data_IF_938551056021
#
_entry.id   IF_938551056021
#
_cell.length_a   1.000
_cell.length_b   1.000
_cell.length_c   1.000
_cell.angle_alpha   90.00
_cell.angle_beta   90.00
_cell.angle_gamma   90.00
#
_symmetry.space_group_name_H-M   'P 1'
#
loop_
_entity.id
_entity.type
_entity.pdbx_description
1 polymer ?
#
# COMPACT_ATOMS: atom_id res chain seq x y z
N UNK A 1 46.43 11.14 -61.12
CA UNK A 1 45.02 10.18 -60.68
C UNK A 1 44.07 10.82 -60.95
N UNK A 2 42.87 10.75 -61.69
CA UNK A 2 41.94 10.45 -61.62
C UNK A 2 40.76 10.90 -60.16
N UNK A 3 39.89 11.13 -60.31
CA UNK A 3 39.03 11.41 -59.90
C UNK A 3 37.43 11.02 -60.86
N UNK A 4 36.58 10.09 -60.53
CA UNK A 4 35.01 10.97 -60.65
C UNK A 4 34.06 10.73 -60.03
N UNK A 5 33.18 11.25 -59.65
CA UNK A 5 31.95 11.25 -59.46
C UNK A 5 31.11 10.27 -60.07
N UNK A 6 30.17 9.37 -58.58
CA UNK A 6 28.80 9.24 -58.87
C UNK A 6 27.75 9.20 -58.17
N UNK A 7 26.80 8.74 -58.09
CA UNK A 7 25.35 9.35 -58.87
C UNK A 7 24.03 8.92 -58.72
N UNK A 8 22.93 9.19 -58.58
CA UNK A 8 21.32 8.39 -58.87
C UNK A 8 21.26 7.11 -58.08
N UNK A 9 20.08 6.73 -58.15
CA UNK A 9 18.85 7.12 -58.60
C UNK A 9 17.93 6.33 -57.50
N UNK A 10 16.51 6.61 -57.93
CA UNK A 10 15.35 6.55 -57.46
C UNK A 10 14.89 4.31 -56.98
N UNK A 11 13.86 4.49 -56.14
CA UNK A 11 12.94 3.71 -56.57
C UNK A 11 11.67 3.32 -55.17
N UNK A 12 10.49 3.80 -55.42
CA UNK A 12 9.47 3.22 -54.72
C UNK A 12 9.03 2.47 -55.34
N UNK A 13 8.33 0.82 -54.39
CA UNK A 13 7.71 0.29 -54.63
C UNK A 13 6.65 -0.45 -53.91
N UNK A 14 5.36 0.94 -54.09
CA UNK A 14 3.66 0.23 -53.56
C UNK A 14 3.48 -1.09 -54.39
N UNK A 15 2.86 -1.55 -53.59
CA UNK A 15 2.02 -2.98 -54.22
C UNK A 15 1.33 -3.06 -53.46
N UNK A 16 0.01 -3.14 -54.41
CA UNK A 16 -1.22 -3.25 -54.04
C UNK A 16 -2.22 -4.77 -54.76
N UNK A 17 -3.23 -4.45 -53.92
CA UNK A 17 -4.44 -5.18 -54.47
C UNK A 17 -4.23 -7.08 -54.21
N UNK A 18 -5.43 -7.11 -53.52
CA UNK A 18 -5.74 -8.74 -53.13
C UNK A 18 -6.85 -8.77 -52.29
N UNK A 19 -8.41 -8.25 -53.55
CA UNK A 19 -9.51 -8.36 -52.62
C UNK A 19 -10.36 -9.56 -52.30
N UNK A 20 -11.45 -9.68 -51.25
CA UNK A 20 -12.67 -10.78 -51.40
C UNK A 20 -13.92 -9.96 -50.17
N UNK A 21 -14.51 -9.46 -51.27
CA UNK A 21 -15.88 -9.04 -50.98
C UNK A 21 -17.08 -9.88 -50.98
N UNK A 22 -17.79 -9.77 -50.28
CA UNK A 22 -19.13 -10.95 -50.19
C UNK A 22 -19.55 -10.66 -48.49
N UNK A 23 -20.96 -11.26 -48.68
CA UNK A 23 -21.90 -10.40 -47.87
C UNK A 23 -23.24 -11.25 -46.79
N UNK A 24 -23.85 -10.58 -46.07
CA UNK A 24 -24.78 -10.89 -45.50
C UNK A 24 -24.51 -11.24 -44.18
N UNK A 25 -25.60 -10.48 -43.30
CA UNK A 25 -25.65 -11.33 -41.74
C UNK A 25 -25.60 -10.10 -40.62
N UNK A 26 -27.09 -9.75 -40.54
CA UNK A 26 -27.74 -8.31 -40.20
C UNK A 26 -28.04 -8.91 -38.65
N UNK A 27 -27.78 -8.80 -37.58
CA UNK A 27 -28.38 -10.10 -36.46
C UNK A 27 -28.81 -9.13 -35.40
N UNK A 28 -29.63 -8.63 -34.96
CA UNK A 28 -30.31 -7.92 -34.04
C UNK A 28 -29.62 -8.34 -32.37
N UNK A 29 -29.16 -6.78 -31.72
CA UNK A 29 -28.77 -7.26 -30.30
C UNK A 29 -30.05 -7.47 -29.54
N UNK A 30 -30.67 -8.53 -28.72
CA UNK A 30 -31.66 -8.86 -28.13
C UNK A 30 -31.91 -7.55 -27.01
N UNK A 31 -32.87 -6.67 -27.04
CA UNK A 31 -33.16 -5.59 -26.11
C UNK A 31 -33.80 -6.35 -24.81
N UNK A 32 -32.96 -6.84 -23.83
CA UNK A 32 -33.58 -7.45 -22.60
C UNK A 32 -34.62 -6.29 -21.68
N UNK A 33 -36.04 -6.98 -22.35
CA UNK A 33 -37.08 -5.75 -21.65
C UNK A 33 -36.51 -5.63 -20.10
N UNK A 34 -36.78 -4.93 -19.65
CA UNK A 34 -36.80 -4.77 -17.89
C UNK A 34 -37.94 -4.80 -17.65
N UNK A 35 -38.75 -5.70 -17.48
CA UNK A 35 -40.58 -5.81 -16.29
C UNK A 35 -40.25 -5.06 -15.19
N UNK A 36 -40.48 -3.70 -14.93
CA UNK A 36 -40.89 -3.29 -13.45
C UNK A 36 -41.76 -3.95 -12.34
N UNK A 37 -41.08 -4.72 -11.64
CA UNK A 37 -41.78 -5.66 -10.77
C UNK A 37 -42.44 -4.32 -9.87
N UNK A 38 -43.11 -4.09 -9.77
CA UNK A 38 -44.47 -3.33 -9.11
C UNK A 38 -44.63 -4.06 -7.37
N UNK A 39 -44.28 -3.63 -6.10
CA UNK A 39 -45.06 -4.04 -4.82
C UNK A 39 -43.87 -4.44 -4.26
N UNK A 40 -43.10 -4.33 -3.51
CA UNK A 40 -43.19 -5.20 -2.14
C UNK A 40 -43.52 -3.80 -1.01
N UNK A 41 -44.30 -3.99 0.24
CA UNK A 41 -44.90 -3.51 0.72
C UNK A 41 -43.87 -2.93 1.78
N UNK A 42 -44.10 -1.20 2.22
CA UNK A 42 -43.74 -0.70 3.33
C UNK A 42 -43.81 -1.33 4.21
N UNK A 43 -42.45 -1.75 5.16
CA UNK A 43 -41.70 -1.91 6.68
C UNK A 43 -41.13 -0.13 6.84
N UNK A 44 -42.13 0.19 7.68
CA UNK A 44 -41.35 1.25 8.69
C UNK A 44 -40.22 0.73 9.42
N UNK A 45 -39.29 0.09 9.38
CA UNK A 45 -38.47 -0.12 10.35
C UNK A 45 -38.04 1.35 11.20
N UNK A 46 -38.38 1.90 11.94
CA UNK A 46 -37.99 3.35 12.41
C UNK A 46 -36.73 3.04 13.25
N UNK A 47 -35.94 2.59 12.82
CA UNK A 47 -34.25 2.47 13.03
C UNK A 47 -33.70 3.59 12.07
N UNK A 48 -32.66 4.40 12.35
CA UNK A 48 -32.03 5.12 11.47
C UNK A 48 -30.95 4.00 11.59
N UNK A 49 -30.57 3.15 10.21
CA UNK A 49 -29.80 2.76 9.65
C UNK A 49 -28.55 3.80 9.95
N UNK A 50 -27.56 4.25 10.62
CA UNK A 50 -26.71 5.50 10.93
C UNK A 50 -25.59 4.85 9.40
N UNK A 51 -25.76 5.62 8.56
CA UNK A 51 -24.66 5.83 7.46
C UNK A 51 -23.70 5.58 8.42
N UNK A 52 -22.92 4.68 8.45
CA UNK A 52 -21.19 4.69 8.44
C UNK A 52 -20.77 5.71 7.92
N UNK A 53 -20.44 6.87 8.02
CA UNK A 53 -20.01 7.80 7.75
C UNK A 53 -18.38 7.67 7.80
N UNK A 54 -17.72 7.17 7.23
CA UNK A 54 -15.92 6.39 7.25
C UNK A 54 -15.32 7.36 7.50
N UNK A 55 -14.34 7.46 8.05
CA UNK A 55 -13.85 9.21 8.40
C UNK A 55 -14.23 10.34 9.50
N UNK A 56 -14.89 9.90 10.04
CA UNK A 56 -15.42 10.91 11.15
C UNK A 56 -15.02 9.77 12.32
N UNK A 57 -14.32 10.23 13.85
CA UNK A 57 -14.07 9.70 14.99
C UNK A 57 -16.05 10.13 15.78
N UNK A 58 -16.09 9.31 16.41
CA UNK A 58 -17.07 9.46 17.32
C UNK A 58 -17.00 10.85 18.56
N UNK A 59 -15.89 11.12 18.45
CA UNK A 59 -15.09 11.89 19.59
C UNK A 59 -14.82 12.96 18.79
N UNK A 60 -15.00 14.25 19.69
CA UNK A 60 -15.02 15.57 19.35
C UNK A 60 -13.38 16.04 18.87
N UNK A 61 -12.60 16.28 17.87
CA UNK A 61 -11.42 16.77 17.33
C UNK A 61 -10.87 17.78 17.93
N UNK A 62 -11.66 18.43 18.68
CA UNK A 62 -10.89 19.74 19.34
C UNK A 62 -10.00 19.46 20.10
N UNK A 63 -11.01 18.09 21.10
CA UNK A 63 -10.28 17.94 22.25
C UNK A 63 -9.11 16.91 21.88
N UNK A 64 -9.38 15.96 20.80
CA UNK A 64 -7.67 15.15 20.12
C UNK A 64 -6.53 16.19 20.07
N UNK A 65 -6.84 17.08 19.17
CA UNK A 65 -6.24 18.22 18.89
C UNK A 65 -5.63 19.15 20.17
N UNK A 66 -5.84 18.96 21.13
CA UNK A 66 -5.38 19.82 22.31
C UNK A 66 -4.64 18.63 23.04
N UNK A 67 -4.84 17.49 22.80
CA UNK A 67 -3.60 16.44 23.42
C UNK A 67 -2.82 15.84 22.34
N UNK A 68 -2.80 16.06 21.31
CA UNK A 68 -1.86 15.89 20.35
C UNK A 68 -0.77 17.48 19.96
N UNK A 69 -1.19 18.40 20.59
CA UNK A 69 -0.26 19.69 20.39
C UNK A 69 0.31 19.47 22.03
N UNK A 70 0.49 18.44 22.81
CA UNK A 70 0.98 18.45 23.75
C UNK A 70 2.40 18.58 23.56
N UNK A 71 3.33 19.51 24.28
CA UNK A 71 4.93 18.99 24.09
C UNK A 71 5.31 17.85 24.75
N UNK A 72 5.79 17.08 23.57
CA UNK A 72 6.74 16.03 23.93
C UNK A 72 8.24 16.52 24.13
N UNK A 73 8.48 15.16 24.96
CA UNK A 73 9.93 15.76 25.66
C UNK A 73 10.97 15.37 24.85
N UNK A 74 11.81 16.38 24.19
CA UNK A 74 12.80 16.50 22.68
C UNK A 74 14.53 15.38 22.98
N UNK A 75 14.26 14.75 23.75
CA UNK A 75 14.73 13.26 23.50
C UNK A 75 14.19 11.80 23.52
N UNK A 76 12.83 11.45 23.00
CA UNK A 76 12.16 10.81 22.99
C UNK A 76 11.18 10.75 21.53
N UNK A 77 11.01 10.23 20.64
CA UNK A 77 10.55 10.42 19.71
C UNK A 77 9.65 8.58 19.37
N UNK A 78 8.44 9.13 18.53
CA UNK A 78 7.58 7.69 18.80
C UNK A 78 7.60 7.33 17.21
N UNK A 79 7.88 6.30 17.33
CA UNK A 79 8.62 5.33 16.06
C UNK A 79 7.13 4.03 16.03
N UNK A 80 6.44 4.12 14.48
CA UNK A 80 5.17 3.58 14.08
C UNK A 80 5.94 2.31 13.59
N UNK A 81 6.17 1.22 14.08
CA UNK A 81 6.73 0.27 12.98
C UNK A 81 5.62 -0.51 12.16
N UNK A 82 5.27 -0.32 10.87
CA UNK A 82 4.49 -0.55 9.95
C UNK A 82 4.80 -1.93 8.90
N UNK A 83 3.86 -2.92 9.19
CA UNK A 83 4.27 -4.32 8.49
C UNK A 83 3.54 -4.72 7.61
N UNK A 84 3.36 -6.17 6.86
CA UNK A 84 2.33 -6.60 6.15
C UNK A 84 2.19 -7.85 6.72
N UNK A 85 1.01 -8.15 7.16
CA UNK A 85 0.51 -9.45 6.97
C UNK A 85 0.42 -10.73 6.18
N UNK A 86 -0.39 -11.65 6.89
CA UNK A 86 -0.13 -13.24 5.84
C UNK A 86 -1.30 -13.20 5.19
N UNK A 87 -1.90 -12.12 4.97
CA UNK A 87 -3.30 -11.59 3.57
C UNK A 87 -3.41 -10.40 2.92
N UNK A 88 -1.62 -9.75 3.00
CA UNK A 88 -1.71 -8.13 2.20
C UNK A 88 -1.88 -7.48 2.85
N UNK A 89 -2.79 -7.02 4.42
CA UNK A 89 -2.70 -6.38 5.50
C UNK A 89 -1.60 -5.51 5.84
N UNK A 90 -2.13 -4.24 6.01
CA UNK A 90 -1.04 -3.14 6.78
C UNK A 90 -1.04 -3.31 8.25
N UNK A 91 -0.49 -4.05 9.13
CA UNK A 91 -0.51 -3.99 10.91
C UNK A 91 0.47 -3.09 11.01
N UNK A 92 0.14 -1.91 12.03
CA UNK A 92 1.49 -1.24 12.68
C UNK A 92 1.40 -1.35 14.08
N UNK A 93 2.28 -0.46 14.96
CA UNK A 93 2.36 -0.59 16.61
C UNK A 93 3.20 0.59 16.83
N UNK A 94 2.95 1.70 17.77
CA UNK A 94 3.94 2.14 18.35
C UNK A 94 5.35 2.00 18.96
N UNK A 95 6.30 2.15 19.08
CA UNK A 95 7.69 2.20 20.37
C UNK A 95 7.43 3.70 20.72
N UNK A 96 8.21 3.77 22.02
CA UNK A 96 8.85 5.14 21.98
C UNK A 96 10.20 4.68 22.19
N UNK A 97 11.07 5.55 21.34
CA UNK A 97 12.41 5.63 21.60
C UNK A 97 13.43 6.84 21.74
N UNK A 98 14.79 6.79 21.97
CA UNK A 98 15.61 7.80 22.22
C UNK A 98 16.28 8.59 20.61
N UNK A 99 16.18 9.80 20.59
CA UNK A 99 16.41 10.59 19.33
C UNK A 99 17.87 10.10 18.82
N UNK A 100 18.50 9.89 19.02
CA UNK A 100 19.91 9.41 19.04
C UNK A 100 19.98 7.94 17.49
N UNK A 101 18.71 7.15 18.04
CA UNK A 101 18.52 6.02 16.76
C UNK A 101 17.42 5.82 15.61
N UNK A 102 17.84 7.13 15.42
CA UNK A 102 16.31 7.60 14.25
C UNK A 102 17.55 7.51 12.95
N UNK A 103 18.35 7.80 12.81
CA UNK A 103 19.41 8.41 11.78
C UNK A 103 19.64 7.16 10.75
N UNK A 104 19.20 6.19 11.23
CA UNK A 104 19.30 4.77 9.82
C UNK A 104 18.40 4.08 10.40
N UNK A 105 17.67 3.11 9.49
CA UNK A 105 16.76 2.01 9.36
C UNK A 105 17.93 0.75 10.43
N UNK A 106 19.44 0.26 10.12
CA UNK A 106 20.17 -0.13 11.01
C UNK A 106 20.14 0.21 12.38
N UNK A 107 20.39 1.42 12.63
CA UNK A 107 20.03 1.52 14.20
C UNK A 107 19.31 1.65 15.03
N UNK A 108 18.18 1.45 14.28
CA UNK A 108 16.79 1.06 14.94
C UNK A 108 16.66 -0.38 15.61
N UNK A 109 16.17 -0.40 16.24
CA UNK A 109 15.97 -1.88 17.38
C UNK A 109 15.25 -2.76 16.51
N UNK A 110 15.39 -3.87 16.35
CA UNK A 110 14.45 -5.00 15.98
C UNK A 110 13.00 -5.28 17.04
N UNK A 111 12.12 -5.64 16.41
CA UNK A 111 11.40 -6.12 17.77
C UNK A 111 10.44 -7.41 17.18
N UNK A 112 9.75 -7.70 17.91
CA UNK A 112 8.68 -8.74 17.78
C UNK A 112 7.45 -8.32 17.93
N UNK A 113 6.17 -9.24 17.11
CA UNK A 113 5.04 -9.49 17.26
C UNK A 113 4.07 -10.77 17.30
N UNK A 114 3.18 -11.09 17.89
CA UNK A 114 2.51 -11.79 17.89
C UNK A 114 1.61 -12.15 16.70
N UNK A 115 2.52 -13.27 15.96
CA UNK A 115 2.06 -13.74 14.03
C UNK A 115 0.95 -14.49 14.40
N UNK A 116 0.39 -15.27 15.46
CA UNK A 116 -0.97 -16.57 15.90
C UNK A 116 -2.22 -15.23 15.44
N UNK A 117 -2.18 -13.97 15.64
CA UNK A 117 -3.65 -12.71 15.43
C UNK A 117 -3.34 -12.42 14.05
N UNK A 118 -2.40 -12.93 13.21
CA UNK A 118 -2.15 -12.37 11.75
C UNK A 118 -1.85 -13.20 10.58
N UNK A 119 -1.92 -15.04 10.96
CA UNK A 119 -1.78 -15.73 10.43
C UNK A 119 -0.13 -16.43 9.74
N UNK A 120 0.59 -15.53 10.51
CA UNK A 120 2.01 -15.40 10.07
C UNK A 120 2.73 -16.53 10.88
N UNK A 121 2.39 -17.13 11.58
CA UNK A 121 3.01 -18.19 12.77
C UNK A 121 2.16 -18.90 13.49
N UNK A 122 2.59 -20.04 14.11
CA UNK A 122 1.55 -21.13 14.93
C UNK A 122 1.58 -20.89 16.37
N UNK A 123 0.46 -21.21 17.05
CA UNK A 123 0.28 -20.89 18.35
C UNK A 123 1.29 -21.07 19.15
N UNK A 124 1.94 -22.60 19.18
CA UNK A 124 3.06 -22.62 20.06
C UNK A 124 4.61 -22.29 19.84
N UNK A 125 4.83 -21.17 18.70
CA UNK A 125 5.92 -20.70 18.45
C UNK A 125 5.26 -19.59 18.05
N UNK A 126 4.64 -18.69 17.85
CA UNK A 126 4.12 -17.33 17.75
C UNK A 126 4.87 -15.97 17.29
N UNK A 127 6.19 -16.12 17.91
CA UNK A 127 6.91 -14.69 17.82
C UNK A 127 7.47 -14.56 16.01
N UNK A 128 6.89 -13.55 15.81
CA UNK A 128 7.50 -12.91 14.14
C UNK A 128 8.18 -11.94 14.76
N UNK A 129 9.46 -11.69 13.89
CA UNK A 129 10.30 -10.60 14.22
C UNK A 129 10.57 -9.85 13.08
N UNK A 130 10.64 -8.15 13.32
CA UNK A 130 10.50 -7.16 12.55
C UNK A 130 11.34 -6.39 12.53
N UNK A 131 11.83 -6.42 11.28
CA UNK A 131 13.23 -5.41 10.75
C UNK A 131 12.77 -4.32 10.41
N UNK A 132 13.82 -3.28 10.75
CA UNK A 132 13.30 -2.31 9.73
C UNK A 132 14.03 -2.11 8.95
N UNK A 133 13.63 -1.30 7.68
CA UNK A 133 13.66 -1.40 6.47
C UNK A 133 13.99 -0.05 5.82
N UNK A 134 12.93 0.89 6.08
CA UNK A 134 12.82 2.37 6.10
C UNK A 134 12.42 3.22 6.31
N UNK A 135 12.46 4.36 6.58
CA UNK A 135 12.15 5.53 7.74
C UNK A 135 11.63 6.44 7.24
N UNK A 136 10.56 7.15 7.41
CA UNK A 136 10.00 8.24 6.90
C UNK A 136 9.39 8.98 8.17
N UNK A 137 8.99 10.42 7.55
CA UNK A 137 8.32 11.10 9.01
C UNK A 137 7.04 11.27 8.89
N UNK A 138 6.50 10.95 10.20
CA UNK A 138 4.95 10.62 10.08
C UNK A 138 3.91 11.95 10.35
N UNK A 139 3.47 12.19 8.97
CA UNK A 139 2.36 13.12 9.03
C UNK A 139 1.10 13.54 9.76
N UNK A 140 0.61 11.87 10.74
CA UNK A 140 -0.31 12.09 11.76
C UNK A 140 0.20 12.24 13.10
N UNK A 141 1.48 12.77 13.45
CA UNK A 141 1.95 12.95 14.96
C UNK A 141 2.99 14.22 14.64
N UNK A 142 2.74 15.34 14.43
CA UNK A 142 3.50 16.42 13.89
C UNK A 142 4.06 16.99 15.31
N UNK A 143 5.41 16.79 15.68
CA UNK A 143 5.78 17.96 16.73
C UNK A 143 5.84 19.69 16.29
N UNK A 144 5.03 19.96 17.28
CA UNK A 144 5.07 21.38 16.63
C UNK A 144 6.05 22.00 16.89
N UNK A 145 7.68 22.04 17.64
CA UNK A 145 8.67 22.70 17.51
C UNK A 145 9.78 21.47 17.62
N UNK A 146 10.72 21.82 16.12
CA UNK A 146 11.64 21.43 16.31
C UNK A 146 11.94 20.27 14.84
N UNK A 147 13.03 20.20 14.39
CA UNK A 147 13.46 19.14 13.31
C UNK A 147 13.01 17.74 13.68
N UNK A 148 13.13 16.99 15.20
CA UNK A 148 12.70 15.77 15.55
C UNK A 148 11.48 15.25 15.36
N UNK A 149 11.15 15.17 14.08
CA UNK A 149 9.67 14.28 14.16
C UNK A 149 9.67 12.94 14.50
N UNK A 150 8.82 13.02 15.09
CA UNK A 150 7.75 11.41 15.13
C UNK A 150 8.21 10.58 13.74
N UNK A 151 8.61 9.43 13.31
CA UNK A 151 8.74 8.43 12.39
C UNK A 151 7.89 7.24 12.45
N UNK A 152 8.25 6.70 10.98
CA UNK A 152 6.94 5.71 10.13
C UNK A 152 8.47 4.70 9.90
N UNK A 153 8.33 3.14 10.06
CA UNK A 153 9.58 2.68 9.95
C UNK A 153 8.77 1.44 9.67
N UNK A 154 9.06 1.31 7.98
CA UNK A 154 8.38 0.31 7.40
C UNK A 154 9.25 -0.90 7.53
N UNK A 155 8.73 -2.26 7.86
CA UNK A 155 9.23 -3.43 8.32
C UNK A 155 9.07 -4.70 7.78
N UNK A 156 10.07 -5.35 7.27
CA UNK A 156 10.14 -6.84 7.30
C UNK A 156 9.53 -7.66 7.91
N UNK A 157 9.27 -8.59 7.61
CA UNK A 157 8.62 -10.24 8.47
C UNK A 157 9.93 -11.23 8.59
N UNK A 158 9.75 -11.50 9.75
CA UNK A 158 11.04 -12.99 9.89
C UNK A 158 10.40 -14.05 10.90
N UNK A 159 11.27 -14.87 10.86
CA UNK A 159 11.45 -15.89 12.11
C UNK A 159 12.14 -15.78 12.97
N UNK A 160 12.16 -16.09 14.44
CA UNK A 160 12.75 -16.35 15.58
C UNK A 160 14.35 -16.96 14.76
N UNK A 161 14.47 -17.79 13.73
CA UNK A 161 15.47 -17.93 13.62
C UNK A 161 16.54 -17.39 12.40
N UNK A 162 15.78 -15.69 12.29
CA UNK A 162 16.09 -15.19 10.74
C UNK A 162 15.71 -15.74 9.15
N UNK A 163 15.06 -15.98 9.27
CA UNK A 163 14.40 -16.33 7.80
C UNK A 163 13.27 -15.83 7.38
N UNK A 164 13.11 -15.60 6.45
CA UNK A 164 11.95 -14.56 5.92
C UNK A 164 10.55 -15.73 5.98
N UNK A 165 9.89 -14.86 6.12
CA UNK A 165 8.48 -14.95 6.60
C UNK A 165 7.72 -15.16 4.75
N UNK A 166 6.93 -16.48 4.29
CA UNK A 166 6.55 -16.65 2.96
C UNK A 166 5.58 -15.17 2.81
N UNK A 167 5.10 -14.64 3.66
CA UNK A 167 4.66 -13.17 3.14
C UNK A 167 5.59 -11.91 2.73
N UNK A 168 7.10 -12.30 2.96
CA UNK A 168 8.16 -11.32 2.71
C UNK A 168 8.41 -11.10 1.45
N UNK A 169 7.44 -10.88 0.53
CA UNK A 169 7.88 -10.50 -0.87
C UNK A 169 9.01 -9.63 -1.21
N UNK A 170 8.83 -8.84 0.08
CA UNK A 170 10.36 -7.82 0.07
C UNK A 170 11.55 -8.48 -0.37
N UNK A 171 11.85 -9.66 0.41
CA UNK A 171 13.45 -10.23 0.28
C UNK A 171 13.43 -10.27 -0.81
N UNK A 172 12.44 -11.17 -1.43
CA UNK A 172 12.97 -11.69 -2.82
C UNK A 172 13.39 -10.40 -4.11
N UNK A 173 12.41 -9.70 -3.46
CA UNK A 173 12.14 -8.36 -4.19
C UNK A 173 13.61 -7.61 -4.19
N UNK A 174 14.35 -6.90 -3.01
CA UNK A 174 15.40 -6.71 -2.52
C UNK A 174 16.81 -7.21 -3.48
N UNK A 175 16.91 -8.88 -3.27
CA UNK A 175 17.73 -9.54 -4.25
C UNK A 175 17.49 -9.52 -6.02
N UNK A 176 16.59 -8.90 -6.21
CA UNK A 176 16.57 -8.97 -7.62
C UNK A 176 16.89 -7.38 -8.47
N UNK A 177 17.06 -6.77 -7.28
CA UNK A 177 17.49 -4.94 -7.35
C UNK A 177 18.74 -4.82 -7.03
N UNK A 178 19.21 -5.50 -6.05
CA UNK A 178 20.85 -5.72 -5.90
C UNK A 178 21.60 -5.45 -7.12
#
# INVERSE_FOLDING_TARGET
EISPTFTMLFQTALLLLGSAVSPAGAFTAPTRAFTRRSGVSSLKMGGSILSTQTGMSSHDPTLIDKYMALGMPKNKVLAEYVWVDAKGELRSKTRTLPTDKTLSPDTLPKWNFDGSSTDQAPGDDSEVILKPQAIFKDPFRPVPEGDDANILVMCDTYTPSGEPLPSNTRYVAAQAFE
#
